data_IF_181516161070
#
_entry.id   IF_181516161070
#
_cell.length_a   1.000
_cell.length_b   1.000
_cell.length_c   1.000
_cell.angle_alpha   90.00
_cell.angle_beta   90.00
_cell.angle_gamma   90.00
#
_symmetry.space_group_name_H-M   'P 1'
#
loop_
_entity.id
_entity.type
_entity.pdbx_description
1 polymer ?
#
# COMPACT_ATOMS: atom_id res chain seq x y z
N UNK A 1 3.47 49.37 -27.91
CA UNK A 1 3.79 47.81 -28.32
C UNK A 1 4.44 47.11 -27.37
N UNK A 2 3.77 46.00 -26.17
CA UNK A 2 4.50 45.30 -25.66
C UNK A 2 3.90 43.47 -25.41
N UNK A 3 5.26 42.92 -26.14
CA UNK A 3 4.85 41.50 -26.36
C UNK A 3 5.27 41.09 -24.43
N UNK A 4 4.16 40.17 -24.15
CA UNK A 4 4.02 39.81 -22.85
C UNK A 4 4.02 38.13 -23.74
N UNK A 5 5.52 37.80 -22.70
CA UNK A 5 5.93 36.29 -23.16
C UNK A 5 5.60 36.03 -22.11
N UNK A 6 4.53 34.73 -22.07
CA UNK A 6 3.75 33.82 -21.00
C UNK A 6 4.32 32.27 -20.72
N UNK A 7 5.86 32.63 -21.10
CA UNK A 7 6.55 31.19 -20.96
C UNK A 7 6.53 30.90 -19.47
N UNK A 8 6.39 31.25 -18.51
CA UNK A 8 7.17 30.80 -17.21
C UNK A 8 5.92 29.79 -16.28
N UNK A 9 4.70 29.56 -16.90
CA UNK A 9 3.72 28.79 -16.13
C UNK A 9 3.96 27.47 -16.41
N UNK A 10 4.62 27.13 -17.90
CA UNK A 10 4.86 25.56 -17.96
C UNK A 10 6.13 24.83 -16.87
N UNK A 11 6.92 25.64 -16.66
CA UNK A 11 7.93 25.16 -15.87
C UNK A 11 7.69 24.84 -14.39
N UNK A 12 6.64 25.50 -14.00
CA UNK A 12 6.33 25.15 -12.43
C UNK A 12 5.67 23.82 -12.53
N UNK A 13 5.18 23.65 -13.52
CA UNK A 13 4.19 22.16 -13.52
C UNK A 13 4.70 20.92 -13.64
N UNK A 14 6.16 21.14 -13.99
CA UNK A 14 6.91 19.47 -14.20
C UNK A 14 7.73 19.64 -12.55
N UNK A 15 8.40 20.16 -12.18
CA UNK A 15 8.43 20.38 -10.91
C UNK A 15 7.87 20.27 -9.68
N UNK A 16 6.55 19.75 -10.15
CA UNK A 16 5.27 19.75 -8.77
C UNK A 16 5.32 17.90 -8.81
N UNK A 17 5.48 17.34 -10.32
CA UNK A 17 5.44 16.03 -10.71
C UNK A 17 6.51 14.92 -9.67
N UNK A 18 7.72 15.71 -9.53
CA UNK A 18 8.72 15.07 -9.24
C UNK A 18 8.89 15.01 -7.19
N UNK A 19 8.00 15.79 -7.27
CA UNK A 19 8.22 16.07 -5.87
C UNK A 19 6.64 14.70 -5.25
N UNK A 20 5.86 14.74 -5.97
CA UNK A 20 4.54 13.39 -5.63
C UNK A 20 4.95 12.18 -5.52
N UNK A 21 5.95 11.68 -6.25
CA UNK A 21 6.69 10.44 -5.39
C UNK A 21 7.28 10.16 -4.27
N UNK A 22 8.13 11.02 -4.03
CA UNK A 22 8.50 10.97 -3.04
C UNK A 22 7.63 11.15 -1.62
N UNK A 23 6.73 12.03 -2.01
CA UNK A 23 5.99 12.40 -0.99
C UNK A 23 4.95 11.24 -1.06
N UNK A 24 4.19 10.47 -1.35
CA UNK A 24 4.01 9.27 -1.47
C UNK A 24 4.66 8.20 -0.80
N UNK A 25 6.06 7.94 -1.02
CA UNK A 25 6.52 7.31 -0.23
C UNK A 25 6.74 7.34 1.07
N UNK A 26 6.53 8.53 1.36
CA UNK A 26 6.92 9.40 2.65
C UNK A 26 5.57 8.79 3.65
N UNK A 27 4.65 9.44 2.78
CA UNK A 27 3.22 9.34 3.69
C UNK A 27 2.57 8.21 3.64
N UNK A 28 3.27 6.76 2.75
CA UNK A 28 2.72 5.14 3.17
C UNK A 28 3.67 4.80 4.45
N UNK A 29 4.88 5.64 5.26
CA UNK A 29 5.26 4.94 6.04
C UNK A 29 4.32 4.82 6.90
N UNK A 30 4.95 4.15 7.96
CA UNK A 30 3.72 3.54 9.18
C UNK A 30 2.81 2.25 9.14
N UNK A 31 2.12 2.35 10.28
CA UNK A 31 0.93 0.84 10.30
C UNK A 31 -0.04 1.13 9.77
N UNK A 32 -0.98 0.46 8.84
CA UNK A 32 -2.13 0.32 8.30
C UNK A 32 -3.00 -0.90 8.73
N UNK A 33 -3.95 -0.45 8.95
CA UNK A 33 -4.91 -2.06 9.06
C UNK A 33 -6.11 -1.74 8.27
N UNK A 34 -5.93 -2.94 7.53
CA UNK A 34 -6.97 -3.68 6.79
C UNK A 34 -8.39 -3.45 7.03
N UNK A 35 -9.71 -2.62 7.14
CA UNK A 35 -10.48 -2.36 7.22
C UNK A 35 -11.63 -3.05 6.27
N UNK A 36 -11.77 -2.69 4.87
CA UNK A 36 -12.58 -3.32 4.18
C UNK A 36 -12.06 -3.60 2.50
N UNK A 37 -12.23 -4.80 2.30
CA UNK A 37 -12.34 -5.42 0.83
C UNK A 37 -13.48 -5.38 -0.18
N UNK A 38 -13.41 -4.54 -1.35
CA UNK A 38 -14.51 -4.62 -1.83
C UNK A 38 -14.35 -5.52 -3.39
N UNK A 39 -15.15 -6.45 -3.38
CA UNK A 39 -14.86 -7.37 -4.66
C UNK A 39 -16.34 -7.68 -5.17
N UNK A 40 -16.46 -7.28 -6.72
CA UNK A 40 -17.37 -7.24 -7.14
C UNK A 40 -18.87 -6.14 -7.07
N UNK A 41 -18.49 -5.05 -5.78
CA UNK A 41 -19.46 -4.26 -5.82
C UNK A 41 -19.39 -4.79 -3.77
N UNK A 42 -19.27 -6.13 -3.75
CA UNK A 42 -19.57 -6.43 -2.12
C UNK A 42 -18.33 -6.07 -1.48
N UNK A 43 -19.01 -5.76 -0.54
CA UNK A 43 -18.25 -5.15 0.37
C UNK A 43 -17.69 -6.16 2.11
N UNK A 44 -16.43 -6.60 2.35
CA UNK A 44 -16.36 -7.28 3.33
C UNK A 44 -15.67 -6.50 4.39
N UNK A 45 -15.57 -6.86 5.42
CA UNK A 45 -15.51 -5.82 6.94
C UNK A 45 -13.94 -6.61 7.51
N UNK A 46 -12.72 -6.14 7.50
CA UNK A 46 -11.88 -6.89 7.81
C UNK A 46 -11.23 -6.26 9.13
N UNK A 47 -10.76 -6.74 10.32
CA UNK A 47 -9.82 -6.06 11.13
C UNK A 47 -8.67 -6.87 11.86
N UNK A 48 -8.66 -7.78 11.18
CA UNK A 48 -7.20 -8.77 11.39
C UNK A 48 -5.80 -8.79 10.70
N UNK A 49 -5.92 -8.22 9.85
CA UNK A 49 -4.90 -7.96 8.74
C UNK A 49 -4.16 -6.21 8.91
N UNK A 50 -2.88 -6.48 9.19
CA UNK A 50 -2.10 -4.83 9.13
C UNK A 50 -0.85 -4.71 8.31
N UNK A 51 -0.43 -3.91 7.40
CA UNK A 51 0.53 -3.70 6.13
C UNK A 51 1.31 -2.75 6.98
N UNK A 52 2.32 -2.48 7.36
CA UNK A 52 3.26 -1.98 8.15
C UNK A 52 4.48 -1.18 6.97
N UNK A 53 5.14 0.03 6.66
CA UNK A 53 5.70 -0.16 5.68
C UNK A 53 6.66 0.77 6.22
N UNK A 54 8.08 1.17 6.47
CA UNK A 54 9.14 1.70 6.96
C UNK A 54 10.36 1.50 5.63
N UNK A 55 10.93 2.53 5.51
CA UNK A 55 11.50 2.96 4.26
C UNK A 55 11.34 1.82 2.74
N UNK A 56 12.48 0.89 2.71
CA UNK A 56 12.26 -0.26 1.65
C UNK A 56 11.76 -1.57 2.12
N UNK A 57 11.06 -1.54 3.63
CA UNK A 57 10.60 -2.38 3.91
C UNK A 57 9.44 -2.37 4.59
N UNK A 58 8.93 -4.06 4.01
CA UNK A 58 7.51 -3.87 5.01
C UNK A 58 6.87 -5.30 5.36
N UNK A 59 5.62 -5.23 6.18
CA UNK A 59 5.62 -6.09 7.15
C UNK A 59 3.95 -6.57 6.25
N UNK A 60 3.47 -8.03 6.66
CA UNK A 60 2.25 -8.00 6.57
C UNK A 60 1.61 -9.41 7.40
N UNK A 61 0.78 -8.87 8.29
CA UNK A 61 0.93 -9.23 9.82
C UNK A 61 -0.76 -9.70 9.97
N UNK A 62 -1.09 -11.03 10.44
CA UNK A 62 -2.65 -11.70 10.41
C UNK A 62 -2.63 -12.16 11.67
N UNK A 63 -3.93 -11.57 12.20
CA UNK A 63 -4.06 -11.93 13.59
C UNK A 63 -5.06 -13.19 13.64
N UNK A 64 -4.88 -14.09 14.30
CA UNK A 64 -6.00 -15.25 14.83
C UNK A 64 -6.64 -14.77 16.26
N UNK A 65 -7.55 -13.90 16.40
CA UNK A 65 -8.46 -13.78 17.45
C UNK A 65 -8.45 -15.02 18.43
N UNK A 66 -8.98 -16.37 18.04
CA UNK A 66 -8.93 -17.42 18.32
C UNK A 66 -8.37 -17.69 19.24
N UNK A 67 -6.82 -17.64 18.90
CA UNK A 67 -5.83 -18.26 19.39
C UNK A 67 -5.01 -17.44 19.95
N UNK A 68 -5.32 -15.56 19.80
CA UNK A 68 -4.09 -14.94 20.34
C UNK A 68 -3.12 -15.00 20.08
N UNK A 69 -2.82 -15.14 19.02
CA UNK A 69 -1.88 -14.92 17.82
C UNK A 69 -1.58 -14.36 16.48
N UNK A 70 -0.69 -14.07 16.31
CA UNK A 70 -0.25 -13.63 14.89
C UNK A 70 0.84 -14.70 13.94
N UNK A 71 0.43 -14.22 12.97
CA UNK A 71 1.48 -14.65 11.82
C UNK A 71 1.92 -13.11 10.99
N UNK A 72 2.81 -13.03 10.82
CA UNK A 72 3.42 -12.41 9.93
C UNK A 72 4.48 -12.80 8.98
N UNK A 73 4.91 -12.23 7.83
CA UNK A 73 5.75 -12.26 7.05
C UNK A 73 6.46 -10.53 6.56
N UNK A 74 7.94 -10.37 6.48
CA UNK A 74 8.02 -9.34 6.28
C UNK A 74 8.80 -9.06 4.85
N UNK A 75 9.53 -8.27 3.95
CA UNK A 75 10.03 -8.37 2.81
C UNK A 75 10.04 -6.80 2.68
N UNK A 76 10.27 -7.22 1.39
CA UNK A 76 10.59 -5.70 0.12
C UNK A 76 9.78 -5.27 -0.34
N UNK A 77 9.85 -3.78 -0.53
CA UNK A 77 8.85 -2.72 -0.77
C UNK A 77 9.68 -1.95 -2.13
N UNK A 78 9.23 -2.09 -2.98
CA UNK A 78 9.43 -0.91 -4.37
C UNK A 78 8.27 -0.56 -4.92
N UNK A 79 8.26 0.96 -4.86
CA UNK A 79 7.17 1.67 -5.53
C UNK A 79 7.66 2.61 -6.69
N UNK A 80 7.39 3.12 -7.68
CA UNK A 80 7.32 3.64 -8.60
C UNK A 80 6.26 4.18 -8.98
N UNK A 81 6.55 5.46 -8.78
CA UNK A 81 5.15 6.56 -8.64
C UNK A 81 3.76 5.69 -8.15
N UNK A 82 2.59 5.40 -8.36
CA UNK A 82 1.51 4.89 -7.53
C UNK A 82 1.17 3.56 -8.12
N UNK A 83 2.65 2.75 -8.50
CA UNK A 83 2.93 1.33 -8.32
C UNK A 83 3.77 1.31 -7.14
N UNK A 84 3.11 -0.14 -6.44
CA UNK A 84 3.09 -0.48 -5.00
C UNK A 84 3.69 -2.10 -5.73
N UNK A 85 5.15 -2.37 -5.05
CA UNK A 85 5.15 -3.98 -5.23
C UNK A 85 5.81 -4.50 -4.49
N UNK A 86 5.78 -5.10 -3.55
CA UNK A 86 6.06 -6.17 -2.15
C UNK A 86 6.22 -7.30 -2.53
N UNK A 87 7.15 -7.58 -1.75
CA UNK A 87 7.67 -9.45 -1.91
C UNK A 87 8.11 -9.44 -0.29
N UNK A 88 7.24 -11.13 0.07
CA UNK A 88 7.61 -11.47 1.26
C UNK A 88 8.48 -12.22 1.05
N UNK A 89 9.43 -12.20 2.17
CA UNK A 89 10.68 -13.27 2.10
C UNK A 89 11.22 -13.70 3.69
N UNK A 90 10.70 -13.13 5.00
CA UNK A 90 10.77 -14.03 6.06
C UNK A 90 9.82 -13.70 7.16
N UNK A 91 9.57 -14.05 8.29
CA UNK A 91 9.06 -14.27 9.21
C UNK A 91 8.48 -15.06 9.98
N UNK A 92 8.16 -15.18 10.80
CA UNK A 92 7.56 -16.51 12.55
C UNK A 92 6.96 -17.82 11.36
N UNK A 93 6.55 -18.01 10.40
CA UNK A 93 6.33 -19.01 9.66
C UNK A 93 6.37 -19.14 8.56
N UNK A 94 6.85 -20.41 7.88
CA UNK A 94 7.18 -20.15 6.27
C UNK A 94 6.31 -19.77 4.97
N UNK A 95 6.29 -19.50 4.36
CA UNK A 95 5.52 -18.97 2.99
C UNK A 95 4.42 -19.98 2.57
N UNK A 96 4.58 -21.62 2.64
CA UNK A 96 3.33 -22.42 2.50
C UNK A 96 2.39 -22.40 3.34
N UNK A 97 2.55 -22.06 5.07
CA UNK A 97 1.51 -22.06 5.84
C UNK A 97 1.13 -20.81 6.15
N UNK A 98 2.15 -19.13 5.81
CA UNK A 98 1.42 -18.29 5.52
C UNK A 98 0.21 -17.78 4.69
N UNK A 99 0.38 -18.00 3.24
CA UNK A 99 -0.26 -17.63 2.08
C UNK A 99 -1.78 -18.25 2.25
N UNK A 100 -2.03 -19.51 2.79
CA UNK A 100 -3.37 -19.90 2.82
C UNK A 100 -4.33 -18.73 4.25
N UNK A 101 -3.57 -18.13 5.13
CA UNK A 101 -3.98 -17.11 5.58
C UNK A 101 -4.19 -15.82 5.61
N UNK A 102 -4.22 -15.47 4.11
CA UNK A 102 -4.08 -14.28 3.06
C UNK A 102 -4.69 -14.70 1.90
N UNK A 103 -4.84 -13.47 1.05
CA UNK A 103 -5.48 -13.84 -0.27
C UNK A 103 -4.24 -13.78 -1.34
N UNK A 104 -3.09 -13.42 -0.78
CA UNK A 104 -2.07 -13.43 -1.91
C UNK A 104 -1.77 -15.01 -2.34
N UNK A 105 -1.71 -14.99 -3.54
CA UNK A 105 -1.47 -16.01 -4.08
C UNK A 105 0.31 -16.38 -4.57
N UNK A 106 1.06 -15.50 -3.95
CA UNK A 106 2.79 -15.76 -3.96
C UNK A 106 3.24 -15.21 -3.17
N UNK A 107 4.83 -15.03 -3.15
CA UNK A 107 5.33 -14.53 -2.54
C UNK A 107 5.63 -12.63 -3.15
N UNK A 108 5.22 -12.56 -4.27
CA UNK A 108 5.16 -10.98 -4.41
C UNK A 108 3.57 -10.71 -5.03
N UNK A 109 3.79 -9.16 -5.02
CA UNK A 109 2.17 -8.66 -5.05
C UNK A 109 2.45 -7.44 -5.24
N UNK A 110 1.81 -6.82 -6.69
CA UNK A 110 1.22 -5.39 -7.19
C UNK A 110 0.27 -4.86 -6.39
N UNK A 111 0.24 -3.41 -6.58
CA UNK A 111 -1.02 -3.21 -6.14
C UNK A 111 -0.74 -1.24 -6.84
N UNK A 112 -1.83 -1.06 -6.99
CA UNK A 112 -1.79 0.65 -7.35
C UNK A 112 -2.47 1.39 -6.50
N UNK A 113 -1.70 2.15 -6.08
CA UNK A 113 -2.15 3.49 -4.73
C UNK A 113 -3.41 4.12 -5.14
N UNK A 114 -4.44 4.21 -5.19
CA UNK A 114 -5.52 4.93 -5.65
C UNK A 114 -6.00 5.95 -5.07
N UNK A 115 -5.73 6.02 -3.47
CA UNK A 115 -6.10 7.04 -3.03
C UNK A 115 -5.04 6.98 -1.70
N UNK A 116 -4.63 8.41 -1.25
CA UNK A 116 -3.35 8.19 0.19
C UNK A 116 -3.64 9.52 0.82
N UNK A 117 -4.56 9.66 1.42
CA UNK A 117 -4.76 11.07 2.13
C UNK A 117 -5.59 11.09 3.48
N UNK A 118 -5.29 12.02 4.80
CA UNK A 118 -5.92 11.84 6.11
C UNK A 118 -5.81 10.61 6.57
N UNK A 119 -4.95 9.84 6.86
CA UNK A 119 -5.01 8.60 7.63
C UNK A 119 -5.89 7.10 6.66
N UNK A 120 -6.20 7.72 5.42
CA UNK A 120 -6.76 6.36 4.38
C UNK A 120 -5.58 6.00 3.20
N UNK A 121 -5.67 4.72 3.26
CA UNK A 121 -5.46 4.43 1.95
C UNK A 121 -6.03 3.08 1.09
N UNK A 122 -6.25 3.95 -0.07
CA UNK A 122 -6.89 2.49 -1.12
C UNK A 122 -5.38 2.04 -2.22
N UNK A 123 -5.89 0.57 -1.77
CA UNK A 123 -4.70 -0.28 -2.80
C UNK A 123 -5.48 -0.62 -3.89
N UNK A 124 -5.55 -1.11 -4.88
CA UNK A 124 -6.27 -1.75 -6.01
C UNK A 124 -5.26 -2.73 -6.20
N UNK A 125 -5.58 -3.91 -6.44
CA UNK A 125 -5.24 -5.12 -7.22
C UNK A 125 -6.72 -5.94 -8.58
N UNK A 126 -6.08 -5.47 -9.60
CA UNK A 126 -7.08 -5.96 -10.60
C UNK A 126 -8.56 -4.75 -10.08
N UNK A 127 -9.64 -5.51 -10.07
CA UNK A 127 -11.15 -4.59 -9.83
C UNK A 127 -10.99 -4.66 -8.18
N UNK A 128 -10.17 -5.52 -7.51
CA UNK A 128 -10.19 -5.44 -6.20
C UNK A 128 -9.54 -4.18 -5.64
N UNK A 129 -10.48 -3.92 -4.52
CA UNK A 129 -9.91 -2.45 -3.44
C UNK A 129 -10.25 -3.35 -2.07
N UNK A 130 -9.17 -2.51 -1.72
CA UNK A 130 -8.87 -2.62 -0.42
C UNK A 130 -8.65 -1.55 0.27
N UNK A 131 -9.16 -1.21 1.39
CA UNK A 131 -8.98 0.29 1.90
C UNK A 131 -8.54 -0.04 3.35
N UNK A 132 -7.61 1.03 3.86
CA UNK A 132 -6.93 0.92 5.46
C UNK A 132 -6.69 2.25 5.68
N UNK A 133 -6.86 1.69 7.10
CA UNK A 133 -6.89 2.91 7.95
C UNK A 133 -5.52 3.16 8.51
N UNK A 134 -4.89 4.05 9.30
CA UNK A 134 -3.81 4.12 9.47
C UNK A 134 -3.85 3.98 11.11
N UNK A 135 -3.13 3.08 11.72
CA UNK A 135 -3.52 2.48 12.74
C UNK A 135 -2.14 3.19 14.36
#
# INVERSE_FOLDING_TARGET
>A
MRKINHFIPLFFTLLSLIGCSKDIEHRLEGKWQLNEVVRDGAVSQIDTVWYSFQNTLFELRVYNPARDSAWYMSGYRTQEENNLQLELVTGNTDLYDFLPRTDWTGRKRSFIIENLDNGKLTLRDGEILYRLKRY
#
